data_IF_626665152707
#
_entry.id   IF_626665152707
#
_cell.length_a   1.000
_cell.length_b   1.000
_cell.length_c   1.000
_cell.angle_alpha   90.00
_cell.angle_beta   90.00
_cell.angle_gamma   90.00
#
_symmetry.space_group_name_H-M   'P 1'
#
loop_
_entity.id
_entity.type
_entity.pdbx_description
1 polymer ?
#
# COMPACT_ATOMS: atom_id res chain seq x y z
N UNK A 1 29.98 -9.99 4.08
CA UNK A 1 29.40 -8.76 4.70
C UNK A 1 28.32 -7.97 3.95
N UNK A 2 27.10 -8.43 4.32
CA UNK A 2 26.01 -8.23 3.45
C UNK A 2 25.15 -6.51 3.87
N UNK A 3 24.65 -5.83 3.28
CA UNK A 3 23.46 -4.92 3.64
C UNK A 3 22.77 -4.81 5.36
N UNK A 4 22.46 -6.31 5.20
CA UNK A 4 21.39 -6.56 6.65
C UNK A 4 22.27 -7.51 7.98
N UNK A 5 23.60 -7.32 7.74
CA UNK A 5 25.19 -7.48 8.17
C UNK A 5 25.02 -5.76 9.05
N UNK A 6 25.52 -5.22 7.89
CA UNK A 6 25.73 -3.74 8.30
C UNK A 6 24.74 -3.15 8.89
N UNK A 7 23.86 -3.24 8.50
CA UNK A 7 22.41 -2.51 9.88
C UNK A 7 22.19 -2.98 11.17
N UNK A 8 22.36 -4.29 10.98
CA UNK A 8 22.25 -4.86 12.61
C UNK A 8 23.82 -4.33 13.24
N UNK A 9 25.00 -4.62 12.97
CA UNK A 9 26.06 -3.81 13.03
C UNK A 9 26.15 -2.91 13.69
N UNK A 10 25.61 -1.39 12.78
CA UNK A 10 25.98 -0.35 13.19
C UNK A 10 24.40 0.60 13.93
N UNK A 11 23.59 -0.42 13.21
CA UNK A 11 22.24 0.50 13.40
C UNK A 11 21.09 0.23 14.65
N UNK A 12 21.68 -0.45 15.66
CA UNK A 12 21.73 -0.64 17.06
C UNK A 12 22.15 0.97 17.68
N UNK A 13 22.83 1.48 17.63
CA UNK A 13 23.09 2.85 18.26
C UNK A 13 21.87 3.47 18.17
N UNK A 14 21.36 3.89 17.17
CA UNK A 14 19.75 4.06 16.99
C UNK A 14 20.13 5.63 17.05
N UNK A 15 21.45 5.78 16.27
CA UNK A 15 21.59 7.96 16.35
C UNK A 15 21.52 8.49 15.27
N UNK A 16 20.25 9.66 14.73
CA UNK A 16 20.28 10.05 13.74
C UNK A 16 21.28 10.53 12.58
N UNK A 17 22.50 11.04 12.98
CA UNK A 17 23.35 10.73 12.53
C UNK A 17 23.83 9.69 11.55
N UNK A 18 23.89 8.25 12.29
CA UNK A 18 24.12 7.45 11.52
C UNK A 18 22.76 6.89 10.97
N UNK A 19 21.75 6.99 10.81
CA UNK A 19 20.47 7.17 9.86
C UNK A 19 20.29 8.21 8.60
N UNK A 20 20.78 9.12 8.94
CA UNK A 20 21.14 9.97 7.86
C UNK A 20 22.24 9.53 6.86
N UNK A 21 23.75 8.94 7.79
CA UNK A 21 24.69 8.98 6.29
C UNK A 21 23.67 7.55 5.78
N UNK A 22 23.64 6.63 6.41
CA UNK A 22 22.18 5.40 5.64
C UNK A 22 21.46 5.90 4.71
N UNK A 23 20.64 6.89 4.74
CA UNK A 23 20.34 7.31 4.02
C UNK A 23 20.60 7.92 2.58
N UNK A 24 21.80 8.88 3.21
CA UNK A 24 22.83 9.51 1.54
C UNK A 24 23.25 8.15 1.44
N UNK A 25 23.58 7.27 1.74
CA UNK A 25 24.28 6.27 0.60
C UNK A 25 23.18 5.42 -0.01
N UNK A 26 21.99 4.86 0.95
CA UNK A 26 21.00 3.93 -0.09
C UNK A 26 20.65 5.31 -1.22
N UNK A 27 20.12 6.48 -1.26
CA UNK A 27 20.09 7.65 -2.06
C UNK A 27 21.13 7.22 -3.32
N UNK A 28 22.22 7.95 -3.19
CA UNK A 28 23.06 7.48 -3.86
C UNK A 28 23.10 6.22 -4.23
N UNK A 29 22.67 4.79 -4.11
CA UNK A 29 22.75 3.93 -4.85
C UNK A 29 21.59 3.30 -5.44
N UNK A 30 20.51 4.31 -4.66
CA UNK A 30 19.16 4.24 -5.53
C UNK A 30 19.19 5.06 -7.42
N UNK A 31 20.19 6.53 -6.97
CA UNK A 31 20.28 7.14 -8.35
C UNK A 31 21.29 5.95 -9.05
N UNK A 32 22.24 5.11 -8.65
CA UNK A 32 22.97 4.46 -9.63
C UNK A 32 22.36 3.67 -10.17
N UNK A 33 21.92 2.73 -9.26
CA UNK A 33 20.60 2.37 -10.20
C UNK A 33 19.89 2.79 -10.99
N UNK A 34 18.99 3.87 -10.72
CA UNK A 34 18.49 4.20 -11.48
C UNK A 34 18.14 4.54 -13.35
N UNK A 35 20.20 4.82 -13.12
CA UNK A 35 20.66 5.19 -14.56
C UNK A 35 20.99 3.52 -15.41
N UNK A 36 20.39 2.23 -14.61
CA UNK A 36 20.90 1.02 -15.66
C UNK A 36 19.29 0.39 -15.29
N UNK A 37 18.67 0.68 -14.52
CA UNK A 37 17.30 0.20 -14.10
C UNK A 37 15.96 0.81 -13.36
N UNK A 38 15.63 1.71 -14.11
CA UNK A 38 14.55 2.89 -13.02
C UNK A 38 13.51 1.85 -12.93
N UNK A 39 13.05 1.15 -13.59
CA UNK A 39 11.84 0.33 -12.74
C UNK A 39 12.37 -0.89 -11.24
N UNK A 40 13.31 -0.99 -11.36
CA UNK A 40 14.17 -1.90 -9.94
C UNK A 40 13.51 -0.89 -8.76
N UNK A 41 14.61 0.96 -9.01
CA UNK A 41 14.22 1.57 -8.32
C UNK A 41 12.98 2.24 -7.84
N UNK A 42 12.04 2.11 -8.81
CA UNK A 42 10.54 2.23 -8.71
C UNK A 42 9.84 1.25 -7.89
N UNK A 43 10.32 0.20 -7.84
CA UNK A 43 9.33 -0.99 -7.44
C UNK A 43 10.12 -1.13 -6.08
N UNK A 44 11.98 -0.90 -5.40
CA UNK A 44 11.95 -0.75 -4.48
C UNK A 44 11.37 0.85 -3.31
N UNK A 45 11.56 1.44 -3.99
CA UNK A 45 10.72 2.70 -3.29
C UNK A 45 9.45 3.00 -2.91
N UNK A 46 8.69 2.33 -4.26
CA UNK A 46 7.08 1.60 -3.74
C UNK A 46 6.96 0.78 -2.50
N UNK A 47 7.90 -0.14 -2.39
CA UNK A 47 8.05 -1.29 -1.32
C UNK A 47 8.16 -0.34 0.13
N UNK A 48 9.46 0.53 -0.14
CA UNK A 48 9.84 1.04 1.45
C UNK A 48 8.53 2.14 1.65
N UNK A 49 7.78 3.07 0.80
CA UNK A 49 6.29 3.58 1.31
C UNK A 49 5.60 2.33 2.10
N UNK A 50 5.36 1.40 0.99
CA UNK A 50 4.07 0.75 1.60
C UNK A 50 4.89 0.02 3.11
N UNK A 51 5.96 0.47 3.60
CA UNK A 51 6.36 -0.53 5.36
C UNK A 51 6.26 1.08 5.54
N UNK A 52 6.60 2.35 5.23
CA UNK A 52 6.71 2.95 6.99
C UNK A 52 5.81 4.14 6.79
N UNK A 53 5.32 3.69 5.17
CA UNK A 53 4.31 5.15 5.32
C UNK A 53 2.30 4.50 6.05
N UNK A 54 1.65 5.47 7.10
CA UNK A 54 0.71 4.08 7.72
C UNK A 54 -0.32 4.03 6.52
N UNK A 55 -0.68 4.95 5.48
CA UNK A 55 -1.67 4.85 4.38
C UNK A 55 -0.89 4.62 3.24
N UNK A 56 -1.78 4.18 2.23
CA UNK A 56 -1.47 4.08 0.82
C UNK A 56 -1.41 5.51 0.09
N UNK A 57 -0.09 5.72 -0.77
CA UNK A 57 -0.39 6.86 -1.48
C UNK A 57 -1.11 6.42 -2.95
N UNK A 58 -1.43 7.12 -3.96
CA UNK A 58 -2.24 6.76 -4.75
C UNK A 58 -1.73 5.61 -5.74
N UNK A 59 -0.10 5.78 -5.92
CA UNK A 59 0.67 4.63 -6.45
C UNK A 59 0.71 3.86 -5.93
N UNK A 60 1.23 3.75 -4.44
CA UNK A 60 0.99 2.07 -4.00
C UNK A 60 -0.69 1.47 -3.73
N UNK A 61 -1.55 2.23 -3.90
CA UNK A 61 -2.97 1.72 -3.65
C UNK A 61 -3.29 0.66 -4.97
N UNK A 62 -3.35 1.45 -6.21
CA UNK A 62 -3.30 1.34 -7.54
C UNK A 62 -2.10 0.15 -7.84
N UNK A 63 -1.30 0.23 -7.53
CA UNK A 63 -0.21 -1.17 -7.70
C UNK A 63 -0.82 -2.17 -6.72
N UNK A 64 -1.33 -2.11 -5.41
CA UNK A 64 -2.19 -3.35 -4.97
C UNK A 64 -3.10 -3.71 -5.62
N UNK A 65 -3.97 -2.59 -5.03
CA UNK A 65 -4.95 -3.36 -6.76
C UNK A 65 -5.20 -3.94 -7.83
N UNK A 66 -3.97 -3.57 -8.35
CA UNK A 66 -3.58 -4.30 -10.04
C UNK A 66 -3.42 -5.89 -9.55
N UNK A 67 -2.85 -6.20 -8.92
CA UNK A 67 -2.84 -7.29 -7.99
C UNK A 67 -4.10 -8.55 -7.45
N UNK A 68 -5.36 -7.78 -7.25
CA UNK A 68 -6.09 -8.44 -6.69
C UNK A 68 -6.62 -9.59 -7.65
N UNK A 69 -6.74 -10.54 -7.30
CA UNK A 69 -7.72 -11.94 -8.05
C UNK A 69 -8.91 -12.11 -7.48
N UNK A 70 -9.76 -11.86 -8.62
CA UNK A 70 -11.55 -11.70 -8.14
C UNK A 70 -12.13 -12.70 -7.98
N UNK A 71 -13.06 -13.18 -7.48
CA UNK A 71 -13.84 -14.36 -7.13
C UNK A 71 -14.77 -14.70 -8.75
N UNK A 72 -14.81 -13.80 -9.41
CA UNK A 72 -15.45 -13.79 -10.75
C UNK A 72 -14.62 -13.92 -11.67
N UNK A 73 -12.88 -14.12 -11.45
CA UNK A 73 -12.50 -14.83 -12.35
C UNK A 73 -11.54 -13.66 -12.79
N UNK A 74 -11.68 -12.29 -13.01
CA UNK A 74 -10.87 -11.21 -13.62
C UNK A 74 -10.00 -10.84 -12.02
N UNK A 75 -8.93 -10.20 -12.60
CA UNK A 75 -7.43 -9.21 -11.93
C UNK A 75 -7.60 -7.90 -11.96
N UNK A 76 -7.17 -7.44 -10.72
CA UNK A 76 -6.86 -5.66 -10.57
C UNK A 76 -8.66 -5.47 -9.99
N UNK A 77 -8.46 -4.07 -10.06
CA UNK A 77 -9.44 -3.24 -9.22
C UNK A 77 -10.67 -3.04 -10.58
N UNK A 78 -11.99 -3.40 -9.65
CA UNK A 78 -13.50 -2.92 -10.84
C UNK A 78 -13.53 -1.76 -10.91
N UNK A 79 -13.23 -0.90 -9.85
CA UNK A 79 -13.38 0.47 -10.64
C UNK A 79 -12.09 0.98 -10.77
N UNK A 80 -11.78 2.76 -11.08
CA UNK A 80 -10.75 3.29 -11.32
C UNK A 80 -10.67 4.02 -10.01
N UNK A 81 -9.72 4.46 -9.66
CA UNK A 81 -9.08 5.72 -8.61
C UNK A 81 -10.21 6.41 -8.90
N UNK A 82 -10.32 7.14 -9.78
CA UNK A 82 -11.58 8.58 -9.96
C UNK A 82 -13.36 8.07 -9.78
N UNK A 83 -13.33 6.60 -10.21
CA UNK A 83 -15.00 6.13 -10.33
C UNK A 83 -14.52 5.46 -8.55
N UNK A 84 -13.70 5.24 -7.97
CA UNK A 84 -13.99 4.78 -5.79
C UNK A 84 -13.97 6.12 -5.43
N UNK A 85 -12.99 7.12 -5.97
CA UNK A 85 -12.95 8.68 -5.24
C UNK A 85 -14.32 9.47 -5.31
N UNK A 86 -15.01 9.09 -6.39
CA UNK A 86 -16.60 9.71 -6.16
C UNK A 86 -17.86 9.53 -5.74
N UNK A 87 -17.24 8.23 -5.09
CA UNK A 87 -18.36 7.76 -3.95
C UNK A 87 -18.14 7.53 -2.51
N UNK A 88 -16.59 8.34 -2.41
CA UNK A 88 -16.07 8.50 -1.01
C UNK A 88 -16.83 8.91 -0.25
N UNK A 89 -17.18 8.76 1.24
CA UNK A 89 -17.56 8.81 2.30
C UNK A 89 -16.37 9.99 2.71
N UNK A 90 -16.79 11.38 3.59
CA UNK A 90 -16.22 12.43 3.79
C UNK A 90 -15.24 11.73 5.02
N UNK A 91 -14.11 12.41 5.30
CA UNK A 91 -13.23 11.91 6.05
C UNK A 91 -12.11 10.86 5.88
N UNK A 92 -12.49 10.11 4.96
CA UNK A 92 -11.82 9.07 4.51
C UNK A 92 -10.47 9.50 3.92
N UNK A 93 -9.60 8.86 4.01
CA UNK A 93 -8.11 8.79 2.60
C UNK A 93 -8.81 8.11 1.47
N UNK A 94 -8.38 8.76 0.91
CA UNK A 94 -8.57 8.31 -0.82
C UNK A 94 -8.30 7.11 -1.26
N UNK A 95 -6.70 7.02 -0.95
CA UNK A 95 -5.81 6.12 -1.34
C UNK A 95 -5.96 4.52 -0.38
N UNK A 96 -6.66 4.66 0.80
CA UNK A 96 -7.07 3.45 1.89
C UNK A 96 -8.50 2.85 0.80
N UNK A 97 -9.27 4.13 0.75
CA UNK A 97 -10.68 3.82 0.59
C UNK A 97 -10.28 2.87 -1.12
N UNK A 98 -9.78 3.60 -1.91
CA UNK A 98 -9.70 3.07 -3.07
C UNK A 98 -8.94 1.54 -3.04
N UNK A 99 -8.19 1.23 -2.26
CA UNK A 99 -7.96 -0.21 -1.60
C UNK A 99 -8.90 -1.40 -1.52
N UNK A 100 -9.45 -0.43 -0.10
CA UNK A 100 -10.49 -0.95 0.23
C UNK A 100 -11.86 -1.46 -0.09
N UNK A 101 -12.52 -0.55 -1.23
CA UNK A 101 -13.50 -0.36 -2.00
C UNK A 101 -12.96 -2.16 -3.03
N UNK A 102 -12.10 -1.81 -3.75
CA UNK A 102 -11.80 -2.61 -4.72
C UNK A 102 -11.08 -4.12 -3.78
N UNK A 103 -11.07 -4.15 -2.84
CA UNK A 103 -10.33 -5.60 -1.72
C UNK A 103 -11.71 -6.03 -1.73
N UNK A 104 -12.65 -5.03 -0.72
CA UNK A 104 -13.82 -5.66 -0.41
C UNK A 104 -15.09 -6.26 -1.48
N UNK A 105 -15.09 -5.49 -3.05
CA UNK A 105 -15.31 -6.32 -4.26
C UNK A 105 -15.03 -7.75 -4.57
N UNK A 106 -13.16 -7.70 -4.17
CA UNK A 106 -12.49 -8.75 -4.47
C UNK A 106 -12.95 -10.55 -3.76
N UNK A 107 -13.21 -9.89 -2.31
CA UNK A 107 -12.99 -10.44 -1.54
C UNK A 107 -14.54 -11.29 -1.55
N UNK A 108 -15.55 -10.38 -1.38
CA UNK A 108 -17.17 -10.33 -1.55
C UNK A 108 -17.70 -10.41 -2.84
N UNK A 109 -16.89 -10.33 -3.95
CA UNK A 109 -17.84 -10.59 -4.76
C UNK A 109 -18.74 -11.75 -5.15
N UNK A 110 -20.08 -11.51 -5.03
CA UNK A 110 -21.16 -12.25 -5.59
C UNK A 110 -22.50 -11.76 -6.71
N UNK A 111 -22.58 -12.51 -7.35
CA UNK A 111 -23.77 -12.29 -8.72
C UNK A 111 -24.87 -11.79 -8.58
N UNK A 112 -25.31 -10.41 -9.17
CA UNK A 112 -26.20 -9.71 -8.12
C UNK A 112 -26.40 -8.83 -7.61
N UNK A 113 -25.03 -8.50 -6.71
CA UNK A 113 -25.16 -7.95 -6.00
C UNK A 113 -24.96 -6.42 -6.28
N UNK A 114 -25.28 -5.55 -5.78
CA UNK A 114 -25.14 -3.64 -6.55
C UNK A 114 -23.60 -3.31 -5.44
N UNK A 115 -23.21 -2.07 -6.04
CA UNK A 115 -22.26 -1.29 -6.25
C UNK A 115 -22.28 -0.93 -4.61
N UNK A 116 -23.80 -0.25 -4.24
CA UNK A 116 -23.82 0.02 -2.87
C UNK A 116 -23.68 -0.63 -1.88
N UNK A 117 -23.74 -1.80 -1.74
CA UNK A 117 -23.16 -3.05 -0.74
C UNK A 117 -21.98 -3.30 -0.50
N UNK A 118 -21.13 -2.95 -1.49
CA UNK A 118 -19.55 -3.14 -1.54
C UNK A 118 -19.20 -1.79 -1.29
N UNK A 119 -19.68 -0.57 -1.34
CA UNK A 119 -19.69 0.79 -1.05
C UNK A 119 -19.64 0.51 0.80
N UNK A 120 -21.26 0.22 1.39
CA UNK A 120 -21.17 0.17 2.71
C UNK A 120 -20.37 -0.58 3.37
N UNK A 121 -19.74 -1.78 2.97
CA UNK A 121 -18.93 -2.59 3.49
C UNK A 121 -17.71 -1.94 3.94
N UNK A 122 -17.51 -1.48 2.46
CA UNK A 122 -16.04 -0.87 2.40
C UNK A 122 -16.12 0.12 3.43
N UNK A 123 -17.28 1.54 3.97
CA UNK A 123 -16.77 2.17 4.66
C UNK A 123 -17.01 1.64 6.10
N UNK A 124 -17.78 0.72 6.36
CA UNK A 124 -17.88 -0.05 7.43
C UNK A 124 -16.90 -0.10 8.49
N UNK A 125 -15.54 -0.83 7.01
CA UNK A 125 -14.36 -1.68 7.32
C UNK A 125 -13.36 -0.17 7.72
N UNK A 126 -13.36 0.48 7.06
CA UNK A 126 -12.46 1.70 7.56
C UNK A 126 -13.06 2.77 8.84
N UNK A 127 -14.68 2.67 8.66
CA UNK A 127 -15.46 3.49 10.03
C UNK A 127 -15.14 2.72 11.51
N UNK A 128 -14.13 1.26 11.25
CA UNK A 128 -14.14 0.98 12.85
C UNK A 128 -13.61 1.70 14.12
N UNK A 129 -14.43 1.81 14.82
CA UNK A 129 -13.74 2.23 15.95
C UNK A 129 -12.56 1.77 16.73
N UNK A 130 -12.71 0.40 16.97
CA UNK A 130 -11.68 -0.17 17.18
C UNK A 130 -10.29 -0.32 16.47
N UNK A 131 -10.57 0.12 15.09
CA UNK A 131 -9.50 -0.33 14.45
C UNK A 131 -8.45 0.73 14.54
N UNK A 132 -6.78 0.51 14.29
CA UNK A 132 -5.82 1.38 14.68
C UNK A 132 -5.75 2.06 13.27
N UNK A 133 -5.15 3.08 13.48
CA UNK A 133 -4.88 4.34 12.13
C UNK A 133 -3.81 3.65 11.17
N UNK A 134 -4.23 3.76 9.66
CA UNK A 134 -3.63 2.77 8.75
C UNK A 134 -4.07 1.86 8.45
N UNK A 135 -4.96 1.09 9.25
CA UNK A 135 -6.24 -0.04 9.37
C UNK A 135 -5.94 -0.74 7.65
N UNK A 136 -6.27 0.20 6.56
CA UNK A 136 -6.40 -0.72 4.81
C UNK A 136 -4.71 -1.46 4.69
N UNK A 137 -3.76 -0.60 5.13
CA UNK A 137 -2.15 -0.68 4.82
C UNK A 137 -1.86 -2.19 5.94
N UNK A 138 -2.32 -2.18 6.78
CA UNK A 138 -2.14 -3.24 8.23
C UNK A 138 -2.68 -4.34 7.36
N UNK A 139 -3.75 -4.53 7.09
CA UNK A 139 -4.58 -5.58 6.55
C UNK A 139 -3.90 -6.06 5.51
N UNK A 140 -3.71 -5.23 4.40
CA UNK A 140 -2.56 -5.44 3.10
C UNK A 140 -1.43 -6.43 3.33
N UNK A 141 -0.85 -6.00 4.61
CA UNK A 141 0.35 -6.82 4.70
C UNK A 141 0.34 -7.42 5.54
N UNK A 142 -0.67 -8.06 6.39
CA UNK A 142 -0.83 -9.08 7.29
C UNK A 142 -1.05 -10.59 6.13
N UNK A 143 -1.83 -10.04 5.17
CA UNK A 143 -2.18 -10.77 4.19
C UNK A 143 -0.94 -11.22 2.95
N UNK A 144 0.39 -10.86 3.32
CA UNK A 144 1.22 -10.86 2.10
C UNK A 144 2.21 -11.25 2.76
N UNK A 145 2.66 -11.38 4.03
CA UNK A 145 3.57 -12.38 4.77
C UNK A 145 4.01 -13.89 4.73
#
# INVERSE_FOLDING_TARGET
MTFKELVYEYGREGSTDAMEKLTCKVDWFTEKVRETNPELVDKFLMKVDLLLNPHFTRKTAEYVVSRLENKDGTKGGHWSYEQTTSVMPDGLHEADWHYVLSMIYSDYYKSGRSDETYIGLAKDFLDDPDAPDGKAKKYYLAMRD
#
